data_IF_980312366874
#
_entry.id   IF_980312366874
#
_cell.length_a   1.000
_cell.length_b   1.000
_cell.length_c   1.000
_cell.angle_alpha   90.00
_cell.angle_beta   90.00
_cell.angle_gamma   90.00
#
_symmetry.space_group_name_H-M   'P 1'
#
loop_
_entity.id
_entity.type
_entity.pdbx_description
1 polymer ?
#
# COMPACT_ATOMS: atom_id res chain seq x y z
N UNK A 1 28.16 13.05 9.94
CA UNK A 1 27.52 13.77 9.45
C UNK A 1 26.16 13.44 9.59
N UNK A 2 25.13 14.35 9.95
CA UNK A 2 23.75 13.61 10.63
C UNK A 2 23.00 13.42 9.13
N UNK A 3 21.84 12.81 9.54
CA UNK A 3 21.24 12.53 8.53
C UNK A 3 20.25 13.92 7.92
N UNK A 4 20.41 14.54 9.27
CA UNK A 4 19.33 15.76 9.41
C UNK A 4 19.91 16.64 8.75
N UNK A 5 21.38 16.63 8.75
CA UNK A 5 22.33 17.72 8.04
C UNK A 5 22.24 17.57 6.15
N UNK A 6 21.90 16.23 5.54
CA UNK A 6 21.65 16.09 4.34
C UNK A 6 20.42 16.36 4.35
N UNK A 7 19.45 16.77 4.88
CA UNK A 7 17.96 16.78 4.54
C UNK A 7 18.24 18.46 4.72
N UNK A 8 18.66 19.45 5.27
CA UNK A 8 18.88 20.79 5.33
C UNK A 8 19.65 21.08 3.90
N UNK A 9 20.77 20.41 3.81
CA UNK A 9 21.00 20.40 2.41
C UNK A 9 20.29 19.86 1.22
N UNK A 10 19.53 18.85 1.14
CA UNK A 10 18.40 18.56 0.38
C UNK A 10 17.21 19.69 0.04
N UNK A 11 16.87 20.00 1.14
CA UNK A 11 16.34 21.21 1.05
C UNK A 11 16.89 22.87 0.26
N UNK A 12 17.72 23.29 1.31
CA UNK A 12 18.28 24.20 0.32
C UNK A 12 18.76 24.35 -1.10
N UNK A 13 19.11 23.01 -1.44
CA UNK A 13 19.28 22.95 -3.35
C UNK A 13 17.97 22.83 -3.95
N UNK A 14 16.81 22.58 -3.79
CA UNK A 14 15.53 22.78 -4.13
C UNK A 14 14.88 24.18 -4.21
N UNK A 15 14.71 25.11 -2.91
CA UNK A 15 14.11 25.95 -2.41
C UNK A 15 14.93 27.28 -2.74
N UNK A 16 16.18 26.96 -3.06
CA UNK A 16 17.34 28.14 -3.18
C UNK A 16 17.61 28.89 -2.25
N UNK A 17 18.94 29.38 -1.80
CA UNK A 17 19.53 30.12 -0.98
C UNK A 17 18.83 31.12 0.16
N UNK A 18 17.08 31.18 -0.35
CA UNK A 18 16.51 31.81 0.93
C UNK A 18 15.98 31.56 2.80
N UNK A 19 16.34 29.86 2.18
CA UNK A 19 16.43 29.12 3.26
C UNK A 19 16.35 29.75 4.78
N UNK A 20 17.42 30.21 5.62
CA UNK A 20 18.27 30.60 6.49
C UNK A 20 17.97 31.97 6.97
N UNK A 21 16.99 33.21 6.36
CA UNK A 21 16.62 34.03 6.46
C UNK A 21 15.30 34.05 7.07
N UNK A 22 14.11 33.00 6.22
CA UNK A 22 12.60 33.52 7.05
C UNK A 22 12.32 32.45 7.66
N UNK A 23 13.24 31.54 8.29
CA UNK A 23 12.91 30.68 9.05
C UNK A 23 13.26 30.73 10.83
N UNK A 24 13.67 32.50 10.55
CA UNK A 24 14.42 32.72 11.95
C UNK A 24 13.62 32.73 12.99
N UNK A 25 12.28 32.95 12.92
CA UNK A 25 11.31 33.17 14.01
C UNK A 25 9.75 31.89 13.33
N UNK A 26 9.41 31.04 14.60
CA UNK A 26 8.41 30.16 14.23
C UNK A 26 9.43 28.88 13.82
N UNK A 27 8.65 27.92 13.34
CA UNK A 27 8.99 26.56 13.57
C UNK A 27 9.85 26.23 12.31
N UNK A 28 10.58 25.39 12.29
CA UNK A 28 11.88 25.21 11.31
C UNK A 28 11.58 23.79 10.84
N UNK A 29 11.91 23.74 9.58
CA UNK A 29 11.58 22.43 8.86
C UNK A 29 12.37 21.26 9.33
N UNK A 30 13.75 21.34 9.68
CA UNK A 30 14.11 20.52 10.79
C UNK A 30 13.44 20.19 12.35
N UNK A 31 12.58 20.55 12.81
CA UNK A 31 12.03 20.52 14.03
C UNK A 31 10.82 19.30 13.37
N UNK A 32 10.61 19.93 12.55
CA UNK A 32 9.30 18.99 11.71
C UNK A 32 9.48 17.78 11.41
N UNK A 33 10.77 17.56 11.13
CA UNK A 33 11.40 16.51 10.77
C UNK A 33 11.68 15.57 11.97
N UNK A 34 12.40 16.24 13.06
CA UNK A 34 12.62 15.61 14.22
C UNK A 34 11.39 15.39 14.93
N UNK A 35 10.84 16.07 15.21
CA UNK A 35 9.01 15.84 15.58
C UNK A 35 8.19 14.31 14.64
N UNK A 36 8.61 14.09 13.63
CA UNK A 36 8.05 13.19 12.70
C UNK A 36 9.13 11.83 12.82
N UNK A 37 10.17 12.20 13.32
CA UNK A 37 11.27 10.89 13.54
C UNK A 37 11.33 10.51 15.14
N UNK A 38 10.39 11.17 15.79
CA UNK A 38 10.34 10.73 17.12
C UNK A 38 8.87 9.97 17.25
N UNK A 39 8.22 10.40 16.62
CA UNK A 39 6.98 10.21 16.37
C UNK A 39 6.53 8.38 15.82
N UNK A 40 7.83 8.19 14.73
CA UNK A 40 7.98 7.01 14.22
C UNK A 40 8.48 5.74 15.20
N UNK A 41 9.71 6.55 16.56
CA UNK A 41 10.21 5.51 16.93
C UNK A 41 9.12 5.62 18.59
N UNK A 42 8.65 6.35 18.56
CA UNK A 42 7.28 6.34 19.87
C UNK A 42 6.35 5.17 19.53
N UNK A 43 5.76 5.27 18.19
CA UNK A 43 4.67 4.54 18.01
C UNK A 43 5.33 3.47 17.56
N UNK A 44 6.28 2.67 17.04
CA UNK A 44 6.88 1.56 17.17
C UNK A 44 6.40 0.57 17.37
N UNK A 45 5.92 -0.21 17.04
CA UNK A 45 5.30 -1.45 17.37
C UNK A 45 6.22 -3.35 16.67
N UNK A 46 6.39 -3.96 17.60
CA UNK A 46 7.18 -5.18 17.53
C UNK A 46 5.41 -5.94 16.67
N UNK A 47 5.79 -6.38 15.82
CA UNK A 47 4.87 -7.36 15.36
C UNK A 47 5.37 -8.74 14.73
N UNK A 48 6.65 -9.04 14.59
CA UNK A 48 7.25 -10.29 14.33
C UNK A 48 9.09 -10.10 14.87
N UNK A 49 9.76 -11.28 15.33
CA UNK A 49 10.82 -10.98 15.58
C UNK A 49 11.63 -10.48 14.73
N UNK A 50 11.23 -10.14 13.24
CA UNK A 50 12.77 -9.57 12.30
C UNK A 50 11.40 -8.25 11.70
N UNK A 51 10.28 -7.77 12.47
CA UNK A 51 9.50 -6.91 11.93
C UNK A 51 8.94 -5.92 12.78
N UNK A 52 9.71 -4.77 12.92
CA UNK A 52 9.35 -3.67 13.76
C UNK A 52 8.37 -2.76 12.58
N UNK A 53 7.20 -2.34 12.82
CA UNK A 53 6.13 -1.78 11.84
C UNK A 53 6.21 -0.42 12.41
N UNK A 54 5.65 1.05 11.69
CA UNK A 54 5.50 2.45 11.80
C UNK A 54 4.63 2.63 11.24
N UNK A 55 3.94 3.47 12.05
CA UNK A 55 2.88 4.51 11.24
C UNK A 55 2.76 4.91 9.91
N UNK A 56 2.66 5.18 8.85
CA UNK A 56 2.74 5.26 7.34
C UNK A 56 1.80 6.82 7.20
N UNK A 57 0.92 7.47 8.02
CA UNK A 57 0.11 8.19 7.58
C UNK A 57 0.47 9.21 8.80
N UNK A 58 1.14 10.27 8.93
CA UNK A 58 1.78 11.41 10.03
C UNK A 58 0.77 12.10 8.98
N UNK A 59 0.15 13.33 10.19
CA UNK A 59 -0.37 14.62 10.46
C UNK A 59 0.39 15.54 10.72
N UNK A 60 0.94 16.30 10.16
CA UNK A 60 1.57 17.08 11.17
C UNK A 60 0.69 18.97 11.01
N UNK A 61 0.63 19.07 12.29
CA UNK A 61 -0.59 20.00 12.88
C UNK A 61 0.30 21.33 13.10
N UNK A 62 0.34 22.44 12.82
CA UNK A 62 0.61 23.66 12.54
C UNK A 62 0.04 24.74 13.30
N UNK A 63 0.40 26.12 13.82
CA UNK A 63 -0.32 27.26 14.09
C UNK A 63 -0.21 27.85 12.59
N UNK A 64 -1.54 28.77 12.17
CA UNK A 64 -1.94 29.37 10.92
C UNK A 64 -0.43 29.93 10.45
N UNK A 65 0.51 30.63 11.13
CA UNK A 65 1.57 31.30 10.66
C UNK A 65 2.63 30.45 10.10
N UNK A 66 2.90 29.47 11.16
CA UNK A 66 4.03 28.10 10.91
C UNK A 66 3.55 27.09 9.57
N UNK A 67 2.43 27.20 9.49
CA UNK A 67 1.72 26.63 7.94
C UNK A 67 2.15 27.13 6.98
N UNK A 68 1.44 28.55 7.15
CA UNK A 68 1.65 29.30 5.74
C UNK A 68 3.09 29.19 5.47
N UNK A 69 4.39 29.45 6.49
CA UNK A 69 5.44 29.41 6.40
C UNK A 69 6.23 27.78 5.66
N UNK A 70 5.66 26.73 6.03
CA UNK A 70 6.19 25.81 5.12
C UNK A 70 5.05 25.47 4.26
N UNK A 71 3.92 25.77 3.87
CA UNK A 71 3.35 25.88 2.72
C UNK A 71 4.34 26.46 1.37
N UNK A 72 4.87 27.70 1.73
CA UNK A 72 5.98 28.34 1.07
C UNK A 72 7.14 27.42 0.53
N UNK A 73 7.43 26.27 1.16
CA UNK A 73 8.52 25.21 0.59
C UNK A 73 7.42 23.82 -0.10
N UNK A 74 6.86 23.94 -0.39
CA UNK A 74 6.15 23.48 -1.24
C UNK A 74 6.25 21.71 -0.97
N UNK A 75 6.09 21.00 -2.25
CA UNK A 75 6.52 19.87 -2.80
C UNK A 75 7.25 18.87 -2.33
N UNK A 76 8.63 20.25 -2.23
CA UNK A 76 9.71 20.01 -1.86
C UNK A 76 10.10 19.29 -0.80
N UNK A 77 9.45 20.00 0.65
CA UNK A 77 9.45 19.86 1.87
C UNK A 77 9.34 18.42 1.75
N UNK A 78 8.10 17.80 1.36
CA UNK A 78 7.28 16.63 1.49
C UNK A 78 8.77 15.44 0.99
N UNK A 79 8.76 16.05 -0.41
CA UNK A 79 10.07 14.90 -0.97
C UNK A 79 11.23 14.81 0.41
N UNK A 80 11.69 15.51 0.24
CA UNK A 80 12.80 15.84 1.73
C UNK A 80 12.45 14.77 2.88
N UNK A 81 11.16 15.29 3.27
CA UNK A 81 10.85 14.41 4.40
C UNK A 81 10.62 13.15 4.57
N UNK A 82 9.87 12.87 3.47
CA UNK A 82 9.94 11.24 3.05
C UNK A 82 11.03 10.53 3.03
N UNK A 83 12.23 10.82 2.06
CA UNK A 83 13.23 10.76 2.15
C UNK A 83 13.99 10.06 3.08
N UNK A 84 14.07 11.07 4.20
CA UNK A 84 14.52 11.27 5.97
C UNK A 84 13.89 10.25 6.59
N UNK A 85 12.61 10.06 6.69
CA UNK A 85 11.65 9.36 7.48
C UNK A 85 12.18 7.70 6.79
N UNK A 86 12.08 7.29 5.11
CA UNK A 86 12.78 6.08 4.29
C UNK A 86 13.88 5.89 5.00
N UNK A 87 15.19 6.70 4.63
CA UNK A 87 16.39 6.11 5.67
C UNK A 87 16.49 6.11 7.29
N UNK A 88 16.14 6.61 7.88
CA UNK A 88 15.38 6.68 9.56
C UNK A 88 14.67 5.30 9.84
N UNK A 89 14.18 4.96 8.87
CA UNK A 89 13.21 3.64 8.62
C UNK A 89 14.52 2.20 8.55
N UNK A 90 14.50 2.56 7.63
CA UNK A 90 15.74 1.83 6.80
C UNK A 90 17.12 1.38 8.20
N UNK A 91 17.77 2.37 8.73
CA UNK A 91 18.66 2.33 9.81
C UNK A 91 18.22 1.85 11.17
N UNK A 92 16.75 1.77 11.43
CA UNK A 92 16.24 1.63 12.84
C UNK A 92 15.60 -0.07 12.64
N UNK A 93 15.55 -0.30 11.08
CA UNK A 93 14.90 -1.96 10.83
C UNK A 93 13.37 -1.80 10.97
N UNK A 94 12.96 -0.34 10.62
CA UNK A 94 11.49 -0.35 10.73
C UNK A 94 10.92 -0.54 9.21
N UNK A 95 9.77 -0.93 9.05
CA UNK A 95 9.27 -1.14 8.42
C UNK A 95 7.89 -0.50 8.20
N UNK A 96 7.43 0.07 7.15
CA UNK A 96 6.10 1.16 6.99
C UNK A 96 5.04 0.04 6.78
N UNK A 97 3.92 -0.01 6.78
CA UNK A 97 2.93 -0.72 6.44
C UNK A 97 2.56 -0.62 4.71
N UNK A 98 3.16 0.53 4.03
CA UNK A 98 2.27 0.91 2.87
C UNK A 98 3.13 2.23 2.41
N UNK A 99 2.73 2.76 1.30
CA UNK A 99 3.33 4.17 1.02
C UNK A 99 3.19 4.91 2.10
N UNK A 100 4.27 5.81 2.63
CA UNK A 100 4.14 7.05 3.63
C UNK A 100 3.71 8.09 3.17
N UNK A 101 2.47 8.59 3.76
CA UNK A 101 1.89 10.08 3.05
C UNK A 101 2.18 10.81 4.85
N UNK A 102 2.60 12.25 4.07
CA UNK A 102 2.91 13.18 5.23
C UNK A 102 2.03 14.27 4.40
N UNK A 103 1.41 14.69 5.41
CA UNK A 103 0.28 16.07 5.74
C UNK A 103 0.36 17.23 6.46
N UNK A 104 0.66 18.34 5.96
CA UNK A 104 0.36 19.72 6.74
C UNK A 104 -0.67 20.06 7.14
N UNK A 105 -1.57 20.37 8.63
CA UNK A 105 -2.85 20.94 8.50
C UNK A 105 -2.57 22.17 9.45
N UNK A 106 -3.10 22.80 9.47
CA UNK A 106 -3.75 24.36 10.25
C UNK A 106 -4.42 23.90 11.68
N UNK A 107 -3.69 24.34 12.71
CA UNK A 107 -4.49 24.34 13.60
C UNK A 107 -4.38 25.60 14.94
N UNK A 108 -5.51 26.23 14.73
CA UNK A 108 -6.10 27.74 15.43
C UNK A 108 -5.73 27.42 16.78
N UNK A 109 -5.99 26.28 17.11
CA UNK A 109 -5.44 26.45 18.81
C UNK A 109 -3.72 26.37 19.50
N UNK A 110 -3.07 26.00 18.33
CA UNK A 110 -1.28 25.46 18.45
C UNK A 110 -0.82 27.06 18.15
N UNK A 111 0.23 27.45 19.33
CA UNK A 111 1.00 28.40 19.35
C UNK A 111 1.84 28.12 18.51
N UNK A 112 2.62 29.92 17.74
CA UNK A 112 3.61 29.48 16.76
C UNK A 112 4.74 29.06 17.28
N UNK A 113 5.39 28.40 16.89
CA UNK A 113 6.66 27.01 16.87
C UNK A 113 6.51 26.12 17.75
N UNK A 114 5.28 25.81 17.93
CA UNK A 114 4.73 24.22 18.30
C UNK A 114 4.30 23.35 17.19
N UNK A 115 4.84 21.74 17.19
CA UNK A 115 5.10 21.44 15.99
C UNK A 115 3.83 19.78 16.96
N UNK A 116 2.97 19.30 16.48
CA UNK A 116 2.14 18.18 17.20
C UNK A 116 2.26 17.62 15.67
N UNK A 117 2.50 16.35 16.22
CA UNK A 117 2.29 14.97 15.43
C UNK A 117 0.96 14.38 15.49
N UNK A 118 0.33 14.10 14.27
CA UNK A 118 -0.75 12.74 14.67
C UNK A 118 0.34 11.60 13.76
N UNK A 119 -0.38 10.85 13.87
CA UNK A 119 -0.11 9.46 13.49
C UNK A 119 -0.86 8.02 13.35
N UNK A 120 -0.53 7.54 12.32
CA UNK A 120 -1.66 6.78 12.00
C UNK A 120 -1.20 5.41 11.55
N UNK A 121 -0.82 4.31 11.89
CA UNK A 121 -0.43 3.24 10.90
C UNK A 121 -1.93 2.92 10.54
N UNK A 122 -2.12 3.34 8.94
CA UNK A 122 -3.37 2.11 8.15
C UNK A 122 -3.46 0.85 9.23
N UNK A 123 -4.32 0.49 9.72
CA UNK A 123 -4.24 -1.20 9.64
C UNK A 123 -5.09 -1.20 8.49
N UNK A 124 -3.21 -1.47 7.83
CA UNK A 124 -3.53 -2.11 6.43
C UNK A 124 -3.59 -3.29 6.85
N UNK A 125 -4.70 -3.99 6.49
CA UNK A 125 -5.08 -5.37 5.93
C UNK A 125 -4.36 -4.91 4.50
N UNK A 126 -3.26 -5.61 4.51
CA UNK A 126 -2.29 -6.16 3.26
C UNK A 126 -3.77 -6.57 2.47
N UNK A 127 -4.35 -5.92 1.28
CA UNK A 127 -5.40 -6.16 0.56
C UNK A 127 -4.86 -7.37 -0.37
N UNK A 128 -4.79 -8.58 0.12
CA UNK A 128 -4.11 -9.20 -0.82
C UNK A 128 -4.94 -10.18 -1.53
N UNK A 129 -4.94 -9.52 -3.00
CA UNK A 129 -5.58 -9.52 -4.59
C UNK A 129 -5.02 -10.59 -5.29
N UNK A 130 -6.08 -11.72 -4.61
CA UNK A 130 -6.25 -12.79 -5.69
C UNK A 130 -5.64 -12.88 -7.08
N UNK A 131 -5.05 -13.29 -7.81
CA UNK A 131 -5.12 -13.26 -9.26
C UNK A 131 -4.95 -14.80 -9.62
N UNK A 132 -6.33 -14.83 -11.21
CA UNK A 132 -5.21 -16.23 -12.08
C UNK A 132 -5.02 -15.50 -12.91
N UNK A 133 -3.89 -16.06 -13.71
CA UNK A 133 -3.33 -16.27 -15.14
C UNK A 133 -4.12 -17.05 -15.29
N UNK A 134 -3.93 -16.75 -16.98
CA UNK A 134 -5.20 -17.94 -17.68
C UNK A 134 -4.65 -17.00 -19.25
N UNK A 135 -4.14 -18.35 -19.76
CA UNK A 135 -3.53 -18.05 -21.76
C UNK A 135 -3.02 -16.55 -21.46
N UNK A 136 -2.38 -16.22 -20.75
CA UNK A 136 -0.94 -14.73 -20.61
C UNK A 136 -2.01 -13.85 -20.40
N UNK A 137 -3.85 -13.61 -20.10
CA UNK A 137 -4.36 -12.86 -19.90
C UNK A 137 -4.81 -12.83 -18.05
N UNK A 138 -5.04 -12.09 -17.14
CA UNK A 138 -5.32 -12.16 -15.76
C UNK A 138 -6.21 -11.75 -15.21
N UNK A 139 -6.64 -12.00 -14.90
CA UNK A 139 -7.93 -12.43 -13.65
C UNK A 139 -8.42 -12.44 -12.61
N UNK A 140 -8.77 -10.76 -11.95
CA UNK A 140 -8.78 -10.82 -10.26
C UNK A 140 -10.09 -11.31 -9.63
N UNK A 141 -9.55 -11.86 -8.75
CA UNK A 141 -10.95 -12.52 -8.50
C UNK A 141 -11.62 -11.69 -7.34
N UNK A 142 -12.53 -10.92 -7.50
CA UNK A 142 -13.32 -9.57 -6.72
C UNK A 142 -14.24 -10.07 -5.91
N UNK A 143 -14.91 -11.52 -5.69
CA UNK A 143 -15.40 -12.03 -4.76
C UNK A 143 -15.17 -13.17 -4.43
N UNK A 144 -15.40 -13.28 -3.02
CA UNK A 144 -14.85 -14.44 -2.08
C UNK A 144 -15.31 -15.51 -2.67
N UNK A 145 -16.08 -16.24 -3.67
CA UNK A 145 -16.34 -17.44 -4.35
C UNK A 145 -16.20 -17.13 -5.72
N UNK A 146 -15.27 -17.83 -6.48
CA UNK A 146 -15.30 -17.54 -8.35
C UNK A 146 -14.99 -19.20 -8.84
N UNK A 147 -16.21 -18.99 -9.01
CA UNK A 147 -16.22 -20.36 -10.46
C UNK A 147 -15.69 -20.29 -11.52
N UNK A 148 -14.62 -21.13 -12.18
CA UNK A 148 -14.17 -21.03 -13.31
C UNK A 148 -14.19 -22.09 -14.04
N UNK A 149 -15.24 -22.62 -15.29
CA UNK A 149 -15.09 -23.04 -16.40
C UNK A 149 -15.69 -22.90 -17.81
N UNK A 150 -16.08 -23.47 -18.47
CA UNK A 150 -16.76 -23.22 -20.07
C UNK A 150 -17.75 -22.77 -20.33
N UNK A 151 -18.54 -22.91 -19.16
CA UNK A 151 -20.36 -22.15 -19.54
C UNK A 151 -20.38 -20.65 -19.35
N UNK A 152 -21.49 -20.89 -19.24
CA UNK A 152 -21.95 -19.18 -19.35
C UNK A 152 -22.36 -19.24 -17.90
N UNK A 153 -22.05 -19.65 -16.94
CA UNK A 153 -22.27 -20.18 -15.56
C UNK A 153 -21.24 -19.87 -14.33
N UNK A 154 -19.90 -19.91 -15.22
CA UNK A 154 -18.92 -19.16 -14.53
C UNK A 154 -18.73 -17.94 -14.68
N UNK A 155 -17.82 -17.23 -13.68
CA UNK A 155 -17.08 -16.28 -13.42
C UNK A 155 -16.32 -15.99 -14.30
N UNK A 156 -15.48 -16.64 -14.56
CA UNK A 156 -14.26 -16.92 -15.41
C UNK A 156 -14.35 -18.03 -16.62
N UNK A 157 -14.75 -17.63 -17.60
CA UNK A 157 -15.36 -18.48 -18.43
C UNK A 157 -13.78 -18.74 -19.73
N UNK A 158 -13.52 -20.22 -19.47
CA UNK A 158 -12.03 -20.74 -20.34
C UNK A 158 -12.78 -21.27 -22.09
N UNK A 159 -12.09 -20.88 -22.99
CA UNK A 159 -12.50 -21.38 -24.38
C UNK A 159 -11.83 -22.81 -24.35
N UNK A 160 -11.81 -23.56 -23.39
CA UNK A 160 -11.12 -25.39 -24.05
C UNK A 160 -12.52 -26.45 -23.60
N UNK A 161 -12.39 -27.03 -25.11
CA UNK A 161 -13.51 -28.44 -24.61
C UNK A 161 -13.04 -29.27 -23.56
N UNK A 162 -11.82 -29.05 -23.12
CA UNK A 162 -11.48 -30.88 -22.07
C UNK A 162 -11.86 -29.73 -20.42
N UNK A 163 -13.28 -28.52 -20.55
CA UNK A 163 -13.19 -27.84 -19.24
C UNK A 163 -14.36 -28.10 -19.38
N UNK A 164 -14.95 -28.34 -18.10
CA UNK A 164 -16.43 -28.50 -17.68
C UNK A 164 -16.88 -27.39 -17.85
N UNK A 165 -18.27 -27.27 -17.84
CA UNK A 165 -19.02 -25.94 -17.41
C UNK A 165 -18.98 -25.13 -16.61
N UNK A 166 -19.34 -26.10 -15.32
CA UNK A 166 -18.55 -25.06 -14.27
C UNK A 166 -17.84 -26.43 -13.41
N UNK A 167 -16.36 -25.94 -13.67
CA UNK A 167 -15.45 -26.75 -13.20
C UNK A 167 -14.15 -27.07 -11.87
N UNK A 168 -13.77 -25.96 -11.80
CA UNK A 168 -13.90 -25.45 -10.24
C UNK A 168 -14.02 -24.36 -9.61
N UNK A 169 -13.76 -24.25 -8.60
CA UNK A 169 -14.36 -22.92 -7.52
C UNK A 169 -13.04 -22.90 -6.81
N UNK A 170 -13.12 -21.60 -6.65
CA UNK A 170 -11.75 -21.12 -5.82
C UNK A 170 -12.58 -20.11 -4.57
N UNK A 171 -12.33 -20.36 -3.56
CA UNK A 171 -13.00 -19.18 -2.29
C UNK A 171 -11.89 -18.55 -1.67
N UNK A 172 -12.46 -16.97 -2.08
CA UNK A 172 -11.11 -16.38 -1.10
C UNK A 172 -11.48 -16.17 0.48
N UNK A 173 -10.98 -16.03 1.14
CA UNK A 173 -11.59 -15.72 2.71
C UNK A 173 -10.85 -14.39 3.34
N UNK A 174 -9.99 -13.61 2.21
CA UNK A 174 -9.29 -12.39 2.47
C UNK A 174 -7.68 -12.59 2.72
N UNK A 175 -7.35 -14.01 3.26
CA UNK A 175 -5.76 -14.74 3.44
C UNK A 175 -5.81 -15.64 2.39
N UNK A 176 -6.66 -16.50 2.61
CA UNK A 176 -6.07 -18.21 2.17
C UNK A 176 -7.32 -18.33 0.73
N UNK A 177 -6.80 -19.32 0.18
CA UNK A 177 -7.52 -19.73 -1.04
C UNK A 177 -7.66 -21.36 -1.15
N UNK A 178 -8.81 -21.60 -0.95
CA UNK A 178 -9.41 -23.07 -1.62
C UNK A 178 -9.86 -23.50 -2.62
N UNK A 179 -9.26 -24.32 -3.34
CA UNK A 179 -9.98 -24.94 -5.15
C UNK A 179 -10.77 -25.82 -4.10
N UNK A 180 -12.13 -26.16 -4.82
CA UNK A 180 -12.99 -27.65 -5.13
C UNK A 180 -13.06 -27.49 -6.41
N UNK A 181 -13.22 -29.08 -6.56
CA UNK A 181 -13.56 -29.77 -8.37
C UNK A 181 -15.09 -29.62 -7.88
N UNK A 182 -15.69 -28.89 -9.16
CA UNK A 182 -17.00 -29.00 -8.84
C UNK A 182 -17.91 -30.40 -9.18
N UNK A 183 -17.11 -31.64 -9.68
CA UNK A 183 -17.87 -32.89 -10.27
C UNK A 183 -17.07 -32.51 -12.14
N UNK A 184 -16.02 -32.36 -11.74
CA UNK A 184 -15.55 -31.89 -13.40
C UNK A 184 -15.99 -33.68 -14.70
N UNK A 185 -15.42 -33.36 -15.45
CA UNK A 185 -15.15 -34.56 -16.31
C UNK A 185 -14.14 -35.74 -16.24
N UNK A 186 -13.50 -34.57 -16.57
CA UNK A 186 -11.51 -34.99 -16.53
C UNK A 186 -10.49 -34.69 -15.34
N UNK A 187 -11.56 -34.09 -14.35
CA UNK A 187 -10.43 -33.73 -12.60
C UNK A 187 -9.67 -33.05 -13.04
N UNK A 188 -9.67 -32.36 -11.54
CA UNK A 188 -8.99 -31.29 -11.58
C UNK A 188 -7.02 -31.56 -11.29
N UNK A 189 -6.35 -30.83 -11.53
CA UNK A 189 -4.73 -31.22 -10.94
C UNK A 189 -4.31 -29.97 -10.26
N UNK A 190 -3.46 -29.71 -9.39
CA UNK A 190 -3.29 -29.14 -8.26
C UNK A 190 -1.60 -29.55 -8.08
N UNK A 191 -0.65 -29.07 -8.82
CA UNK A 191 0.97 -29.07 -8.63
C UNK A 191 1.34 -30.18 -9.47
N UNK A 192 0.36 -31.08 -10.61
CA UNK A 192 0.76 -31.85 -10.84
C UNK A 192 -0.34 -33.21 -10.15
N UNK A 193 -0.72 -32.93 -9.46
CA UNK A 193 -1.66 -33.91 -8.55
C UNK A 193 -2.77 -33.29 -8.96
N UNK A 194 -3.95 -34.91 -9.01
CA UNK A 194 -5.29 -34.87 -8.63
C UNK A 194 -5.67 -33.92 -7.51
N UNK A 195 -6.97 -33.40 -7.38
CA UNK A 195 -7.39 -32.77 -5.75
C UNK A 195 -8.50 -33.18 -6.56
N UNK A 196 -9.40 -33.28 -5.62
CA UNK A 196 -11.38 -32.77 -5.49
C UNK A 196 -11.32 -31.65 -4.78
N UNK A 197 -10.54 -31.21 -3.38
CA UNK A 197 -10.40 -29.90 -2.70
C UNK A 197 -8.71 -30.29 -2.03
N UNK A 198 -8.63 -28.57 -2.49
CA UNK A 198 -7.51 -28.18 -1.35
C UNK A 198 -7.09 -27.18 -0.95
N UNK A 199 -6.02 -26.94 -0.28
CA UNK A 199 -5.77 -25.38 0.53
C UNK A 199 -5.00 -25.04 -1.34
N UNK A 200 -5.43 -23.80 -1.58
CA UNK A 200 -4.57 -23.51 -2.73
C UNK A 200 -3.53 -22.08 -2.37
N UNK A 201 -2.01 -22.44 -2.05
CA UNK A 201 -1.22 -21.46 -2.10
C UNK A 201 -0.80 -20.68 -3.29
N UNK A 202 -0.28 -19.66 -3.34
CA UNK A 202 0.26 -18.33 -3.83
C UNK A 202 1.49 -19.04 -5.17
N UNK A 203 1.44 -18.97 -6.31
CA UNK A 203 2.14 -19.21 -7.62
C UNK A 203 1.79 -20.64 -7.75
N UNK A 204 0.88 -21.37 -7.09
CA UNK A 204 0.46 -22.83 -7.46
C UNK A 204 -0.24 -22.53 -8.79
N UNK A 205 -0.07 -23.86 -9.39
CA UNK A 205 -0.43 -24.45 -10.99
C UNK A 205 -1.78 -24.79 -10.78
N UNK A 206 -3.01 -24.44 -11.24
CA UNK A 206 -4.06 -25.62 -11.41
C UNK A 206 -4.10 -26.03 -13.08
N UNK A 207 -4.06 -27.34 -12.88
CA UNK A 207 -4.97 -27.93 -14.21
C UNK A 207 -5.71 -28.36 -14.73
N UNK A 208 -7.16 -27.79 -15.87
CA UNK A 208 -8.07 -28.40 -15.64
C UNK A 208 -8.25 -28.78 -17.60
N UNK A 209 -9.13 -29.54 -17.72
CA UNK A 209 -8.36 -30.17 -19.09
C UNK A 209 -7.24 -29.57 -19.73
N UNK A 210 -6.98 -28.83 -20.83
CA UNK A 210 -5.65 -28.49 -21.09
C UNK A 210 -5.70 -27.14 -20.90
N UNK A 211 -6.59 -26.81 -19.90
CA UNK A 211 -5.77 -25.38 -19.91
C UNK A 211 -5.10 -25.28 -18.32
N UNK A 212 -3.99 -24.87 -18.44
CA UNK A 212 -2.91 -24.07 -17.28
C UNK A 212 -3.43 -22.46 -16.52
N UNK A 213 -3.31 -22.87 -15.42
CA UNK A 213 -4.35 -21.64 -14.31
C UNK A 213 -2.89 -21.26 -13.41
N UNK A 214 -2.22 -20.10 -13.21
CA UNK A 214 -1.73 -19.88 -12.95
C UNK A 214 -2.22 -19.20 -11.28
N UNK A 215 -2.10 -19.14 -10.04
CA UNK A 215 -2.76 -18.56 -9.02
C UNK A 215 -1.60 -17.73 -8.32
N UNK A 216 -1.77 -16.55 -8.38
CA UNK A 216 -0.96 -15.79 -7.26
C UNK A 216 -1.90 -14.84 -6.41
N UNK A 217 -1.00 -14.26 -5.41
CA UNK A 217 -1.70 -13.44 -4.27
C UNK A 217 -0.67 -12.43 -4.71
N UNK A 218 -1.13 -11.10 -4.98
CA UNK A 218 -0.43 -9.80 -4.95
C UNK A 218 -0.53 -9.35 -3.78
N UNK A 219 0.46 -8.25 -3.09
CA UNK A 219 0.00 -7.45 -1.74
C UNK A 219 0.15 -6.42 -2.52
N UNK A 220 -1.33 -5.84 -2.86
CA UNK A 220 -2.04 -4.13 -3.54
C UNK A 220 -1.71 -3.59 -1.82
N UNK A 221 -0.47 -2.86 -2.33
CA UNK A 221 -0.66 -1.39 -1.17
C UNK A 221 -2.01 -0.76 -1.58
N UNK A 222 -3.04 -0.67 -0.90
CA UNK A 222 -4.36 0.07 -1.11
C UNK A 222 -3.25 1.49 -1.86
N UNK A 223 -3.48 1.94 -3.23
CA UNK A 223 -3.72 3.00 -3.07
C UNK A 223 -5.10 3.64 -2.37
N UNK A 224 -4.82 4.50 -1.45
CA UNK A 224 -6.00 5.46 -1.62
C UNK A 224 -6.47 5.90 -2.71
N UNK A 225 -8.01 5.74 -3.11
CA UNK A 225 -8.11 7.04 -4.56
C UNK A 225 -7.72 8.07 -4.31
N UNK A 226 -7.00 8.26 -5.15
CA UNK A 226 -6.63 9.63 -5.86
C UNK A 226 -8.39 10.49 -6.14
N UNK A 227 -8.40 11.68 -5.49
CA UNK A 227 -9.57 12.56 -5.83
C UNK A 227 -10.40 12.56 -7.09
N UNK A 228 -11.31 11.99 -7.08
CA UNK A 228 -11.76 12.30 -8.73
C UNK A 228 -11.85 13.25 -8.60
N UNK A 229 -11.34 13.94 -10.02
CA UNK A 229 -11.14 15.15 -10.56
C UNK A 229 -13.15 15.65 -10.99
N UNK A 230 -13.92 16.91 -10.32
CA UNK A 230 -14.99 17.30 -10.24
C UNK A 230 -15.02 17.26 -11.87
N UNK A 231 -15.66 16.86 -11.90
CA UNK A 231 -17.04 16.57 -13.82
C UNK A 231 -17.41 18.09 -13.67
N UNK A 232 -16.40 18.46 -14.48
CA UNK A 232 -17.17 19.93 -15.09
C UNK A 232 -18.01 20.15 -15.74
N UNK A 233 -18.92 20.29 -15.24
CA UNK A 233 -20.36 21.14 -16.31
C UNK A 233 -20.43 22.28 -16.91
N UNK A 234 -20.46 21.41 -18.13
CA UNK A 234 -20.44 22.77 -18.84
C UNK A 234 -21.55 22.69 -20.09
N UNK A 235 -22.37 23.37 -20.13
CA UNK A 235 -23.74 24.19 -20.40
C UNK A 235 -24.05 23.85 -21.81
#
# INVERSE_FOLDING_TARGET
MGLLDSFERGLERVVGGAFAKTFKSGVQPLEVAAALRRELDTKAAVVSRERILVPNILTVRLSPADHARMASLGEALIDELTQLLQQHAAAQRYTFPGGISITLTVDDGLAEGVVVVDSESVKNKVVWSPIVEIDGERHRLTHSRTVIGRGSEADITIADTGTSRTHIEILWDGERAQLTDLGSTNGTHLNGAPVSRAVLPPDSVIEIGRTRIVFRVLAQTGRGAGPTPPRGGQR
#
